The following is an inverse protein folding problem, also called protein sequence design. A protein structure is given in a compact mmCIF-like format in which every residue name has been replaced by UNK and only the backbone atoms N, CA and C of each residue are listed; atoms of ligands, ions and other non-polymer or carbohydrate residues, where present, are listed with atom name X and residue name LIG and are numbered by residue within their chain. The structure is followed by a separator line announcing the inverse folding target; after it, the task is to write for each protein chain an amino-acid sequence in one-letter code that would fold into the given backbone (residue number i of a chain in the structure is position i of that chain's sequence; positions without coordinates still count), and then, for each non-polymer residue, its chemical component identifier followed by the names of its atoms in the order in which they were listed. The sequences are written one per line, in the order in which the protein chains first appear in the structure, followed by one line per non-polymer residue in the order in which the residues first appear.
data_IF_388370784947
#
_entry.id   IF_388370784947
#
_cell.length_a   1.000
_cell.length_b   1.000
_cell.length_c   1.000
_cell.angle_alpha   90.00
_cell.angle_beta   90.00
_cell.angle_gamma   90.00
#
_symmetry.space_group_name_H-M   'P 1'
#
loop_
_entity.id
_entity.type
_entity.pdbx_description
1 polymer ?
#
# COMPACT_ATOMS: atom_id res chain seq x y z
N UNK A 1 -94.51 -10.15 20.13
CA UNK A 1 -93.96 -10.90 20.54
C UNK A 1 -93.11 -11.37 19.06
N UNK A 2 -92.28 -11.15 18.43
CA UNK A 2 -90.83 -11.43 17.47
C UNK A 2 -89.34 -11.65 17.90
N UNK A 3 -88.96 -12.83 17.77
CA UNK A 3 -87.37 -13.25 18.67
C UNK A 3 -86.33 -12.76 18.11
N UNK A 4 -85.48 -12.54 19.00
CA UNK A 4 -84.02 -12.50 18.82
C UNK A 4 -83.85 -13.51 17.89
N UNK A 5 -82.93 -13.96 17.30
CA UNK A 5 -81.76 -14.82 16.80
C UNK A 5 -80.29 -14.53 17.25
N UNK A 6 -79.91 -14.98 17.95
CA UNK A 6 -78.63 -14.94 18.44
C UNK A 6 -77.49 -15.36 17.28
N UNK A 7 -76.45 -15.36 16.70
CA UNK A 7 -75.20 -15.50 16.51
C UNK A 7 -74.83 -16.62 17.08
N UNK A 8 -74.73 -18.05 16.49
CA UNK A 8 -73.64 -19.26 17.10
C UNK A 8 -72.17 -18.83 17.20
N UNK A 9 -71.75 -19.39 17.90
CA UNK A 9 -70.52 -18.93 18.85
C UNK A 9 -69.20 -20.14 18.00
N UNK A 10 -69.57 -20.66 17.02
CA UNK A 10 -68.90 -21.52 16.86
C UNK A 10 -68.00 -21.43 15.33
N UNK A 11 -68.74 -20.37 14.92
CA UNK A 11 -68.32 -19.73 13.41
C UNK A 11 -67.16 -18.62 13.64
N UNK A 12 -67.24 -17.89 14.07
CA UNK A 12 -66.21 -17.01 14.92
C UNK A 12 -65.16 -17.38 15.25
N UNK A 13 -65.13 -18.30 16.24
CA UNK A 13 -63.97 -19.30 17.13
C UNK A 13 -62.91 -19.98 15.97
N UNK A 14 -63.79 -20.56 15.04
CA UNK A 14 -63.19 -20.74 13.98
C UNK A 14 -62.32 -20.37 12.98
N UNK A 15 -62.85 -19.17 12.38
CA UNK A 15 -61.82 -18.12 11.88
C UNK A 15 -61.16 -17.34 12.77
N UNK A 16 -61.27 -17.34 13.78
CA UNK A 16 -59.73 -16.94 14.88
C UNK A 16 -58.78 -18.10 15.26
N UNK A 17 -59.15 -19.27 15.09
CA UNK A 17 -57.93 -20.20 14.87
C UNK A 17 -57.60 -19.93 14.10
N UNK A 18 -58.08 -19.88 12.79
CA UNK A 18 -57.38 -20.45 11.59
C UNK A 18 -56.78 -18.90 11.36
N UNK A 19 -56.85 -18.22 11.75
CA UNK A 19 -55.88 -16.67 11.85
C UNK A 19 -54.51 -16.93 12.40
N UNK A 20 -54.93 -17.25 13.80
CA UNK A 20 -53.80 -17.64 14.82
C UNK A 20 -53.28 -18.78 14.09
N UNK A 21 -53.52 -19.89 13.79
CA UNK A 21 -52.51 -20.46 12.68
C UNK A 21 -51.61 -19.77 11.56
N UNK A 22 -52.39 -19.08 10.93
CA UNK A 22 -51.33 -18.44 10.02
C UNK A 22 -50.87 -17.23 10.70
N UNK A 23 -50.62 -17.28 11.73
CA UNK A 23 -49.75 -15.55 12.07
C UNK A 23 -48.62 -16.46 12.78
N UNK A 24 -49.14 -17.89 13.37
CA UNK A 24 -48.11 -18.97 14.02
C UNK A 24 -47.22 -19.02 12.70
N UNK A 25 -47.76 -19.37 11.69
CA UNK A 25 -46.71 -20.46 10.71
C UNK A 25 -45.64 -19.12 10.14
N UNK A 26 -46.56 -17.46 9.84
CA UNK A 26 -45.79 -16.35 9.49
C UNK A 26 -44.71 -16.33 10.32
N UNK A 27 -45.10 -16.32 11.67
CA UNK A 27 -43.68 -15.85 13.24
C UNK A 27 -42.98 -17.38 12.77
N UNK A 28 -43.00 -17.90 12.63
CA UNK A 28 -41.94 -19.37 12.52
C UNK A 28 -41.17 -19.31 11.43
N UNK A 29 -41.60 -18.94 10.17
CA UNK A 29 -41.19 -18.60 8.88
C UNK A 29 -40.04 -17.31 9.25
N UNK A 30 -40.92 -16.55 10.14
CA UNK A 30 -39.91 -14.98 9.91
C UNK A 30 -38.69 -15.40 10.81
N UNK A 31 -38.60 -16.39 12.01
CA UNK A 31 -37.98 -16.71 12.91
C UNK A 31 -36.95 -17.83 12.09
N UNK A 32 -36.89 -18.26 11.43
CA UNK A 32 -36.17 -19.23 10.54
C UNK A 32 -35.68 -18.50 9.36
N UNK A 33 -36.40 -17.44 8.87
CA UNK A 33 -35.45 -16.60 8.12
C UNK A 33 -34.20 -15.60 8.53
N UNK A 34 -34.78 -14.82 9.75
CA UNK A 34 -33.88 -14.03 10.99
C UNK A 34 -32.73 -15.38 11.07
N UNK A 35 -33.26 -16.74 11.19
CA UNK A 35 -31.87 -17.38 11.65
C UNK A 35 -30.56 -17.86 10.75
N UNK A 36 -31.40 -17.74 9.41
CA UNK A 36 -30.58 -17.91 7.81
C UNK A 36 -30.15 -16.74 7.67
N UNK A 37 -30.46 -15.62 8.09
CA UNK A 37 -29.49 -13.90 8.07
C UNK A 37 -28.53 -14.25 8.84
N UNK A 38 -27.11 -13.88 8.00
CA UNK A 38 -25.66 -13.68 8.53
C UNK A 38 -25.90 -12.47 9.52
N UNK A 39 -25.62 -12.79 10.89
CA UNK A 39 -25.40 -11.41 11.77
C UNK A 39 -24.56 -10.55 11.60
N UNK A 40 -24.64 -9.64 12.22
CA UNK A 40 -23.88 -8.48 12.03
C UNK A 40 -23.00 -8.33 12.83
N UNK A 41 -22.90 -9.27 13.75
CA UNK A 41 -21.48 -10.40 14.71
C UNK A 41 -20.81 -10.98 13.52
N UNK A 42 -21.08 -11.47 12.71
CA UNK A 42 -20.09 -12.65 12.28
C UNK A 42 -18.93 -12.24 11.97
N UNK A 43 -18.46 -11.48 11.00
CA UNK A 43 -16.82 -10.53 10.76
C UNK A 43 -16.42 -10.75 12.27
N UNK A 44 -17.28 -10.09 12.80
CA UNK A 44 -16.11 -10.26 14.38
C UNK A 44 -15.78 -12.02 14.75
N UNK A 45 -16.91 -12.45 14.98
CA UNK A 45 -16.32 -13.86 14.76
C UNK A 45 -15.60 -14.94 14.01
N UNK A 46 -15.36 -13.89 13.14
CA UNK A 46 -14.48 -14.48 11.93
C UNK A 46 -13.23 -14.18 12.36
N UNK A 47 -13.11 -13.07 12.80
CA UNK A 47 -11.75 -11.98 13.10
C UNK A 47 -10.84 -11.98 14.43
N UNK A 48 -11.78 -12.61 15.17
CA UNK A 48 -11.20 -12.81 16.72
C UNK A 48 -11.71 -14.65 16.70
N UNK A 49 -10.37 -15.05 16.86
CA UNK A 49 -10.10 -16.43 16.28
C UNK A 49 -10.49 -17.08 18.30
N UNK A 50 -10.62 -16.22 19.34
CA UNK A 50 -10.80 -17.02 20.60
C UNK A 50 -12.33 -16.44 20.86
N UNK A 51 -12.52 -18.11 21.48
CA UNK A 51 -14.31 -17.91 21.91
C UNK A 51 -14.37 -17.67 23.40
N UNK A 52 -15.57 -17.19 23.47
CA UNK A 52 -15.82 -16.83 25.05
C UNK A 52 -15.93 -17.49 25.77
N UNK A 53 -15.59 -19.06 25.79
CA UNK A 53 -15.05 -20.03 26.97
C UNK A 53 -13.71 -20.13 26.99
N UNK A 54 -13.14 -19.54 26.11
CA UNK A 54 -11.34 -19.36 25.68
C UNK A 54 -11.07 -18.00 26.25
N UNK A 55 -11.97 -17.26 26.45
CA UNK A 55 -11.36 -15.69 26.91
C UNK A 55 -11.85 -15.92 28.43
N UNK A 56 -12.40 -16.88 28.81
CA UNK A 56 -12.88 -16.51 30.20
C UNK A 56 -11.61 -17.44 31.06
N UNK A 57 -11.31 -18.59 30.46
CA UNK A 57 -9.97 -19.65 30.93
C UNK A 57 -8.58 -18.69 30.79
N UNK A 58 -8.38 -17.76 29.92
CA UNK A 58 -7.54 -17.30 29.70
C UNK A 58 -7.42 -15.93 30.45
N UNK A 59 -8.25 -15.62 31.30
CA UNK A 59 -8.53 -14.19 32.05
C UNK A 59 -8.32 -15.07 33.29
N UNK A 60 -8.85 -15.98 33.67
CA UNK A 60 -8.68 -16.75 35.31
C UNK A 60 -7.54 -17.05 35.12
N UNK A 61 -6.81 -17.28 34.32
CA UNK A 61 -5.15 -17.85 34.39
C UNK A 61 -4.30 -16.91 34.42
N UNK A 62 -4.79 -16.02 33.86
CA UNK A 62 -3.77 -14.60 34.44
C UNK A 62 -3.97 -13.77 35.39
N UNK A 63 -4.62 -14.01 35.97
CA UNK A 63 -5.49 -13.28 37.47
C UNK A 63 -6.56 -14.36 37.49
N UNK A 64 -6.41 -14.89 38.75
CA UNK A 64 -7.47 -15.70 39.18
C UNK A 64 -8.83 -15.24 39.95
N UNK A 65 -8.34 -14.12 40.36
CA UNK A 65 -8.86 -13.07 40.62
C UNK A 65 -10.00 -12.33 39.98
N UNK A 66 -9.49 -12.04 38.86
CA UNK A 66 -10.41 -11.68 37.09
C UNK A 66 -11.95 -12.74 37.06
N UNK A 67 -12.63 -12.01 36.70
CA UNK A 67 -14.03 -12.85 36.50
C UNK A 67 -14.24 -12.73 34.94
N UNK A 68 -13.56 -11.32 34.06
CA UNK A 68 -14.07 -11.07 32.87
C UNK A 68 -13.12 -10.28 32.37
N UNK A 69 -13.04 -9.57 30.80
CA UNK A 69 -12.68 -9.35 30.32
C UNK A 69 -12.23 -8.25 30.30
N UNK A 70 -13.63 -7.29 30.81
CA UNK A 70 -13.44 -6.08 31.49
C UNK A 70 -12.65 -5.35 33.08
N UNK A 71 -12.64 -6.61 33.77
CA UNK A 71 -11.79 -6.88 34.75
C UNK A 71 -10.16 -6.67 34.40
N UNK A 72 -9.67 -7.38 33.17
CA UNK A 72 -8.46 -7.24 33.17
C UNK A 72 -7.98 -5.97 32.13
N UNK A 73 -9.31 -5.16 31.50
CA UNK A 73 -8.87 -4.01 30.95
C UNK A 73 -8.64 -2.89 32.17
N UNK A 74 -9.49 -3.42 32.52
CA UNK A 74 -10.12 -2.18 34.18
C UNK A 74 -8.46 -2.10 34.90
N UNK A 75 -7.68 -2.64 35.17
CA UNK A 75 -6.30 -3.30 35.63
C UNK A 75 -5.20 -2.98 35.01
N UNK A 76 -5.37 -2.77 33.49
CA UNK A 76 -4.17 -2.87 32.53
C UNK A 76 -4.05 -1.28 31.89
N UNK A 77 -5.36 -0.64 31.74
CA UNK A 77 -5.10 0.39 30.72
C UNK A 77 -5.62 1.84 32.21
N UNK A 78 -4.62 2.76 32.50
CA UNK A 78 -5.38 3.34 33.65
C UNK A 78 -6.30 4.61 33.27
N UNK A 79 -7.34 4.37 34.25
CA UNK A 79 -8.60 4.99 34.16
C UNK A 79 -8.50 6.54 33.88
N UNK A 80 -7.46 7.29 33.78
CA UNK A 80 -6.93 8.48 33.32
C UNK A 80 -6.78 8.73 31.60
N UNK A 81 -6.19 8.21 31.08
CA UNK A 81 -6.27 7.90 29.72
C UNK A 81 -7.16 6.98 29.19
N UNK A 82 -8.02 6.40 29.32
CA UNK A 82 -9.50 5.06 29.22
C UNK A 82 -10.43 6.22 28.57
N UNK A 83 -10.89 5.83 27.27
CA UNK A 83 -11.79 6.36 26.92
C UNK A 83 -12.96 5.96 27.51
N UNK A 84 -13.93 6.90 27.77
CA UNK A 84 -15.11 6.88 28.69
C UNK A 84 -16.56 6.89 27.86
N UNK A 85 -16.94 6.32 27.17
CA UNK A 85 -17.85 6.66 26.21
C UNK A 85 -17.84 5.04 25.03
N UNK A 86 -18.76 4.58 24.70
CA UNK A 86 -18.63 4.02 23.15
C UNK A 86 -18.19 4.67 21.85
N UNK A 87 -17.32 4.41 21.05
CA UNK A 87 -17.18 5.22 19.71
C UNK A 87 -18.38 5.14 19.40
N UNK A 88 -18.57 6.39 18.92
CA UNK A 88 -19.37 7.15 17.62
C UNK A 88 -19.19 6.74 16.47
N UNK A 89 -19.58 5.62 16.22
CA UNK A 89 -19.41 4.72 14.55
C UNK A 89 -20.85 4.35 14.06
N UNK A 90 -21.06 4.13 13.14
CA UNK A 90 -21.94 3.85 12.47
C UNK A 90 -22.33 2.16 13.22
N UNK A 91 -23.57 1.36 12.73
CA UNK A 91 -23.84 -0.27 13.33
C UNK A 91 -23.12 -0.84 12.49
N UNK A 92 -22.33 -2.06 12.82
CA UNK A 92 -21.42 -2.58 12.13
C UNK A 92 -22.35 -3.61 10.78
N UNK A 93 -21.78 -3.27 9.70
CA UNK A 93 -22.23 -3.68 8.78
C UNK A 93 -21.48 -5.20 8.77
N UNK A 94 -22.50 -6.52 8.08
CA UNK A 94 -21.98 -7.77 7.27
C UNK A 94 -21.52 -7.37 6.32
N UNK A 95 -20.42 -8.40 6.26
CA UNK A 95 -19.23 -8.10 5.16
C UNK A 95 -20.10 -8.05 3.57
N UNK A 96 -21.23 -8.74 3.30
CA UNK A 96 -21.89 -8.75 1.95
C UNK A 96 -22.36 -6.77 1.97
N UNK A 97 -22.49 -6.24 2.80
CA UNK A 97 -23.12 -4.45 3.15
C UNK A 97 -21.81 -3.94 3.14
N UNK A 98 -20.90 -4.18 3.96
CA UNK A 98 -19.56 -3.63 3.56
C UNK A 98 -19.07 -3.21 2.21
N UNK A 99 -19.04 -4.45 1.18
CA UNK A 99 -18.79 -4.66 -0.15
C UNK A 99 -19.77 -3.82 -1.01
N UNK A 100 -21.42 -3.91 -1.19
CA UNK A 100 -21.42 -3.26 -1.58
C UNK A 100 -21.72 -2.28 -1.30
N UNK A 101 -21.29 -1.86 -0.13
CA UNK A 101 -21.13 0.42 0.13
C UNK A 101 -20.00 0.51 -0.72
N UNK A 102 -18.70 -0.13 -0.34
CA UNK A 102 -17.35 -0.02 -0.87
C UNK A 102 -17.63 0.04 -2.53
N UNK A 103 -18.04 -0.79 -3.06
CA UNK A 103 -18.30 -0.48 -4.75
C UNK A 103 -19.80 0.48 -5.29
N UNK A 104 -20.45 1.15 -4.01
CA UNK A 104 -21.07 2.01 -4.23
C UNK A 104 -20.18 3.09 -4.43
N UNK A 105 -19.63 3.22 -3.42
CA UNK A 105 -18.59 4.40 -3.36
C UNK A 105 -17.37 4.77 -4.42
N UNK A 106 -16.83 3.23 -5.14
CA UNK A 106 -15.95 3.58 -6.39
C UNK A 106 -16.58 3.60 -7.85
N UNK A 107 -17.90 3.51 -7.34
CA UNK A 107 -18.35 4.00 -9.01
C UNK A 107 -18.48 5.60 -9.03
N UNK A 108 -18.54 5.89 -7.72
CA UNK A 108 -18.06 7.25 -7.85
C UNK A 108 -16.56 8.13 -8.63
N UNK A 109 -15.95 7.58 -8.93
CA UNK A 109 -14.84 7.58 -9.40
C UNK A 109 -14.84 7.67 -10.95
N UNK A 110 -14.53 8.01 -11.58
CA UNK A 110 -14.35 8.42 -13.02
C UNK A 110 -13.88 7.09 -13.71
N UNK A 111 -14.07 6.27 -14.10
CA UNK A 111 -13.50 5.08 -15.00
C UNK A 111 -13.03 4.75 -16.25
N UNK A 112 -12.54 4.16 -16.26
CA UNK A 112 -11.97 4.32 -18.08
C UNK A 112 -11.72 5.42 -19.30
N UNK A 113 -11.34 6.41 -18.13
CA UNK A 113 -10.07 7.08 -19.33
C UNK A 113 -8.65 6.68 -19.23
N UNK A 114 -7.90 6.86 -20.25
CA UNK A 114 -7.18 6.84 -20.48
C UNK A 114 -6.50 8.26 -19.90
N UNK A 115 -5.63 8.05 -18.86
CA UNK A 115 -4.81 9.27 -18.23
C UNK A 115 -3.06 9.29 -18.97
N UNK A 116 -2.55 10.02 -20.02
CA UNK A 116 -1.56 10.73 -20.27
C UNK A 116 -0.96 11.71 -19.73
N UNK A 117 -1.28 11.89 -18.29
CA UNK A 117 -1.16 13.10 -17.32
C UNK A 117 0.73 12.53 -17.45
N UNK A 118 1.06 11.65 -17.08
CA UNK A 118 2.47 10.75 -16.71
C UNK A 118 3.23 11.68 -15.37
N UNK A 119 3.92 12.77 -15.33
CA UNK A 119 4.57 13.01 -13.57
C UNK A 119 4.79 11.92 -12.78
N UNK A 120 5.56 10.50 -14.03
CA UNK A 120 5.63 9.47 -12.30
C UNK A 120 4.69 8.39 -12.64
N UNK A 121 3.54 8.77 -12.94
CA UNK A 121 2.44 7.75 -12.82
C UNK A 121 2.23 7.49 -14.49
N UNK A 122 2.45 5.81 -14.92
CA UNK A 122 2.09 5.52 -16.10
C UNK A 122 0.93 3.95 -15.71
N UNK A 123 0.16 4.25 -16.75
CA UNK A 123 -0.79 3.00 -16.92
C UNK A 123 0.33 1.95 -17.42
N UNK A 124 -0.31 0.65 -16.90
CA UNK A 124 0.49 -0.76 -17.10
C UNK A 124 -0.27 -1.71 -17.19
N UNK A 125 0.09 -2.37 -17.68
CA UNK A 125 -0.48 -4.04 -17.90
C UNK A 125 -0.31 -5.18 -16.85
N UNK A 126 -0.80 -4.77 -15.19
CA UNK A 126 -0.78 -6.27 -14.63
C UNK A 126 -1.13 -7.52 -15.81
N UNK A 127 0.19 -8.47 -15.50
CA UNK A 127 -0.26 -9.89 -16.29
C UNK A 127 -1.00 -10.61 -15.09
N UNK A 128 -2.35 -10.81 -15.94
CA UNK A 128 -3.02 -11.84 -15.15
C UNK A 128 -2.81 -12.66 -13.86
N UNK A 129 -1.51 -13.39 -14.66
CA UNK A 129 -0.75 -14.47 -13.46
C UNK A 129 -0.20 -14.23 -11.89
N UNK A 130 0.64 -12.61 -12.82
CA UNK A 130 0.82 -12.12 -11.31
C UNK A 130 -0.48 -11.34 -10.17
N UNK A 131 -1.10 -10.70 -10.97
CA UNK A 131 -2.86 -10.15 -10.22
C UNK A 131 -3.00 -11.48 -9.02
N UNK A 132 -3.31 -13.11 -9.81
CA UNK A 132 -4.24 -13.68 -9.36
C UNK A 132 -3.27 -14.44 -8.63
N UNK A 133 -2.13 -14.88 -8.58
CA UNK A 133 -1.24 -15.54 -7.82
C UNK A 133 -0.62 -15.01 -6.84
N UNK A 134 -0.31 -13.88 -6.84
CA UNK A 134 1.13 -12.98 -5.87
C UNK A 134 0.27 -12.06 -5.29
N UNK A 135 -0.91 -10.96 -6.01
CA UNK A 135 -1.56 -10.09 -5.15
C UNK A 135 -2.54 -10.32 -4.65
N UNK A 136 -3.21 -11.28 -4.96
CA UNK A 136 -4.60 -11.55 -4.47
C UNK A 136 -4.54 -13.10 -3.62
N UNK A 137 -3.31 -13.16 -3.68
CA UNK A 137 -2.60 -14.43 -2.37
C UNK A 137 -2.28 -14.39 -1.30
N UNK A 138 -3.12 -14.52 -0.30
CA UNK A 138 -2.84 -14.34 0.90
C UNK A 138 -1.46 -15.02 1.23
N UNK A 139 -0.81 -15.90 0.52
CA UNK A 139 0.48 -16.36 1.10
C UNK A 139 1.57 -16.01 0.74
N UNK A 140 1.19 -14.88 -0.09
CA UNK A 140 2.49 -13.35 -0.44
C UNK A 140 2.31 -12.45 1.07
N UNK A 141 1.06 -12.16 0.81
CA UNK A 141 0.71 -10.72 1.38
C UNK A 141 0.30 -10.55 2.90
N UNK A 142 0.16 -11.77 3.79
CA UNK A 142 0.01 -12.16 5.01
C UNK A 142 1.69 -12.02 5.74
N UNK A 143 2.45 -12.41 5.09
CA UNK A 143 3.61 -12.76 5.73
C UNK A 143 4.27 -11.03 6.00
N UNK A 144 5.19 -10.96 7.31
CA UNK A 144 5.78 -9.33 6.94
C UNK A 144 7.38 -10.17 6.84
N UNK A 145 7.86 -8.75 7.30
CA UNK A 145 9.44 -8.93 7.05
C UNK A 145 10.39 -9.83 6.97
N UNK A 146 11.22 -10.11 6.16
CA UNK A 146 11.68 -11.69 6.82
C UNK A 146 13.27 -11.67 7.60
N UNK A 147 12.67 -11.35 9.10
CA UNK A 147 13.33 -11.94 9.56
C UNK A 147 14.44 -13.12 9.92
N UNK A 148 13.60 -14.03 9.62
CA UNK A 148 13.78 -15.90 9.59
C UNK A 148 14.04 -15.99 8.33
N UNK A 149 15.58 -16.17 7.86
CA UNK A 149 15.40 -16.11 6.27
C UNK A 149 14.94 -17.39 6.07
N UNK A 150 15.48 -18.55 6.86
CA UNK A 150 15.21 -20.20 6.43
C UNK A 150 13.92 -20.40 5.99
N UNK A 151 12.89 -19.99 6.61
CA UNK A 151 11.17 -20.00 6.22
C UNK A 151 10.87 -18.81 5.08
N UNK A 152 11.54 -18.44 4.49
CA UNK A 152 11.67 -16.70 3.77
C UNK A 152 12.08 -16.90 2.74
N UNK A 153 12.56 -17.71 2.10
CA UNK A 153 13.66 -17.85 0.96
C UNK A 153 12.40 -17.71 -0.23
N UNK A 154 11.34 -17.90 -0.65
CA UNK A 154 11.04 -17.87 -1.69
C UNK A 154 10.87 -16.43 -1.72
N UNK A 155 10.37 -15.03 -0.75
CA UNK A 155 10.31 -13.75 -0.77
C UNK A 155 11.86 -13.20 -0.90
N UNK A 156 12.27 -13.67 -0.46
CA UNK A 156 13.90 -13.34 -0.18
C UNK A 156 14.58 -13.16 -1.98
N UNK A 157 14.42 -14.75 -2.39
CA UNK A 157 14.95 -14.68 -4.01
C UNK A 157 14.03 -13.58 -4.60
N UNK A 158 12.68 -13.41 -4.90
CA UNK A 158 12.20 -12.38 -5.43
C UNK A 158 12.67 -11.01 -5.29
N UNK A 159 13.45 -10.61 -3.89
CA UNK A 159 13.73 -9.25 -3.75
C UNK A 159 14.85 -9.41 -4.55
N UNK A 160 15.81 -10.32 -4.51
CA UNK A 160 17.16 -10.19 -5.22
C UNK A 160 16.79 -10.37 -6.43
N UNK A 161 15.62 -10.97 -7.35
CA UNK A 161 15.83 -10.67 -8.32
C UNK A 161 15.23 -9.11 -8.77
N UNK A 162 14.24 -8.44 -7.91
CA UNK A 162 14.18 -6.74 -7.71
C UNK A 162 15.62 -6.24 -8.01
N UNK A 163 16.53 -6.80 -6.94
CA UNK A 163 17.56 -5.88 -6.92
C UNK A 163 18.28 -6.13 -8.40
N UNK A 164 18.81 -7.50 -8.90
CA UNK A 164 19.66 -7.53 -10.03
C UNK A 164 18.68 -6.78 -11.16
N UNK A 165 17.39 -6.78 -11.54
CA UNK A 165 16.75 -5.91 -12.49
C UNK A 165 16.92 -4.54 -12.11
N UNK A 166 17.35 -4.07 -10.55
CA UNK A 166 17.63 -2.17 -10.58
C UNK A 166 18.59 -2.09 -11.47
N UNK A 167 19.72 -3.07 -11.13
CA UNK A 167 21.42 -2.96 -10.71
C UNK A 167 21.36 -3.23 -12.39
N UNK A 168 20.93 -4.01 -13.36
CA UNK A 168 20.95 -3.76 -14.62
C UNK A 168 20.43 -2.97 -15.53
N UNK A 169 19.34 -2.35 -15.37
CA UNK A 169 18.73 -1.59 -16.10
C UNK A 169 19.23 0.22 -15.68
N UNK A 170 20.18 0.17 -14.46
CA UNK A 170 20.69 1.61 -13.86
C UNK A 170 22.01 1.65 -14.37
N UNK A 171 22.77 0.09 -14.59
CA UNK A 171 24.32 0.14 -14.42
C UNK A 171 24.66 -0.01 -13.20
N UNK A 172 23.87 0.53 -12.06
CA UNK A 172 24.44 0.48 -10.70
C UNK A 172 24.90 -0.62 -10.09
N UNK A 173 26.23 -0.61 -9.05
CA UNK A 173 26.56 -1.88 -8.73
C UNK A 173 25.72 -2.24 -7.88
N UNK A 174 24.57 -1.95 -6.94
CA UNK A 174 24.10 -2.12 -5.59
C UNK A 174 22.81 -2.02 -5.90
N UNK A 175 21.64 -2.30 -5.41
CA UNK A 175 20.01 -1.72 -5.30
C UNK A 175 19.97 -2.32 -3.93
N UNK A 176 18.61 -1.96 -3.45
CA UNK A 176 18.16 -2.32 -2.18
C UNK A 176 16.94 -2.96 -2.68
N UNK A 177 16.01 -3.12 -1.26
CA UNK A 177 14.61 -4.15 -1.34
C UNK A 177 13.58 -3.14 -1.98
N UNK A 178 13.68 -2.43 -2.10
CA UNK A 178 12.45 -1.39 -2.66
C UNK A 178 12.83 0.16 -1.19
N UNK A 179 11.81 1.15 -1.47
CA UNK A 179 11.41 2.99 -1.48
C UNK A 179 10.15 3.02 -1.47
N UNK A 180 9.80 4.07 -0.26
CA UNK A 180 8.37 4.12 -0.30
C UNK A 180 7.68 4.41 -2.10
N UNK A 181 8.41 5.79 -2.38
CA UNK A 181 8.25 6.29 -3.44
C UNK A 181 9.61 6.55 -4.54
N UNK A 182 9.52 7.71 -5.72
CA UNK A 182 10.52 8.18 -6.00
C UNK A 182 10.75 9.40 -4.98
N UNK A 183 9.78 10.58 -5.11
CA UNK A 183 10.13 11.47 -4.18
C UNK A 183 10.89 11.38 -2.71
N UNK A 184 10.20 10.29 -2.40
CA UNK A 184 11.41 10.00 -1.09
C UNK A 184 12.34 9.26 -1.34
N UNK A 185 12.69 8.36 -2.22
CA UNK A 185 13.64 7.80 -2.76
C UNK A 185 15.17 8.74 -3.36
N UNK A 186 14.57 10.16 -4.07
CA UNK A 186 15.46 11.11 -4.21
C UNK A 186 16.02 11.82 -3.24
N UNK A 187 15.01 11.92 -2.46
CA UNK A 187 15.35 12.56 -1.02
C UNK A 187 16.48 11.89 0.15
N UNK A 188 16.28 10.58 -0.16
CA UNK A 188 16.93 9.63 1.01
C UNK A 188 18.83 9.29 -0.43
N UNK A 189 18.41 9.51 -1.15
CA UNK A 189 19.68 10.33 -1.95
C UNK A 189 20.34 11.39 -1.84
N UNK A 190 19.94 12.67 -1.44
CA UNK A 190 20.04 13.81 -1.15
C UNK A 190 20.37 13.30 0.61
N UNK A 191 20.28 12.98 0.95
CA UNK A 191 20.63 12.50 2.26
C UNK A 191 21.59 11.42 2.73
N UNK A 192 21.56 10.95 1.60
CA UNK A 192 22.63 9.50 1.41
C UNK A 192 24.56 10.71 0.97
N UNK A 193 24.16 11.66 -0.12
CA UNK A 193 25.00 12.15 -0.84
C UNK A 193 25.02 13.52 0.65
N UNK A 194 24.44 13.44 1.62
CA UNK A 194 24.95 14.74 2.37
C UNK A 194 25.53 14.35 3.61
N UNK A 195 25.59 12.80 4.04
CA UNK A 195 26.32 11.91 5.04
C UNK A 195 27.54 12.09 4.83
N UNK A 196 27.97 11.70 3.21
CA UNK A 196 29.43 11.66 2.29
C UNK A 196 29.93 12.92 2.44
N UNK A 197 29.16 14.30 2.31
CA UNK A 197 29.99 15.44 2.12
C UNK A 197 29.42 16.37 2.71
N UNK A 198 30.01 16.34 4.45
CA UNK A 198 28.94 17.08 5.42
C UNK A 198 29.60 18.98 5.50
N UNK A 199 29.76 19.61 4.16
CA UNK A 199 30.59 20.42 4.75
C UNK A 199 29.43 21.50 3.62
N UNK A 200 28.39 20.65 2.88
CA UNK A 200 27.68 21.81 1.75
C UNK A 200 26.30 21.92 2.27
N UNK A 201 25.73 22.91 2.38
CA UNK A 201 24.65 23.49 2.91
C UNK A 201 23.43 23.33 1.40
N UNK A 202 23.59 22.80 0.74
CA UNK A 202 23.37 23.28 -1.20
C UNK A 202 23.18 22.08 -1.48
N UNK A 203 21.71 21.70 -2.03
CA UNK A 203 21.91 20.55 -3.04
C UNK A 203 20.79 21.01 -4.41
N UNK A 204 21.30 20.62 -5.36
CA UNK A 204 20.80 21.27 -6.83
C UNK A 204 20.09 19.77 -7.45
N UNK A 205 19.00 20.48 -7.84
CA UNK A 205 17.82 19.60 -8.89
C UNK A 205 17.32 20.44 -9.59
N UNK A 206 17.09 19.49 -10.72
CA UNK A 206 17.04 19.70 -12.30
C UNK A 206 15.75 20.28 -11.84
N UNK A 207 14.88 21.51 -12.94
CA UNK A 207 13.88 21.91 -12.27
C UNK A 207 12.65 21.72 -13.51
N UNK A 208 13.02 20.34 -14.53
CA UNK A 208 12.41 19.73 -14.87
C UNK A 208 12.03 18.32 -14.32
N UNK A 209 12.57 17.85 -13.05
CA UNK A 209 12.20 16.96 -12.59
C UNK A 209 10.61 17.11 -11.63
N UNK A 210 10.47 16.15 -11.74
CA UNK A 210 8.35 16.19 -11.05
C UNK A 210 7.93 16.70 -10.09
N UNK A 211 7.46 18.07 -9.90
CA UNK A 211 7.06 18.92 -9.24
C UNK A 211 6.74 18.58 -8.00
N UNK A 212 6.35 16.94 -7.29
CA UNK A 212 5.84 16.52 -6.22
C UNK A 212 7.49 15.55 -5.43
N UNK A 213 8.28 15.81 -6.45
CA UNK A 213 9.66 15.07 -6.03
C UNK A 213 10.22 16.77 -5.52
N UNK A 214 10.38 17.51 -6.36
CA UNK A 214 11.06 18.64 -6.08
C UNK A 214 10.72 19.36 -4.61
N UNK A 215 8.93 19.52 -4.46
CA UNK A 215 8.41 20.14 -2.97
C UNK A 215 9.19 18.81 -1.99
N UNK A 216 8.81 17.54 -2.19
CA UNK A 216 9.23 16.76 -0.81
C UNK A 216 11.01 16.17 -0.54
N UNK A 217 11.54 17.21 -1.53
CA UNK A 217 12.98 17.26 -1.37
C UNK A 217 13.21 18.78 -0.48
N UNK A 218 12.63 19.83 -0.88
CA UNK A 218 12.10 21.09 -0.24
C UNK A 218 12.53 20.62 1.13
N UNK A 219 11.02 20.16 1.66
CA UNK A 219 10.46 19.87 2.87
C UNK A 219 11.68 19.50 3.91
N UNK A 220 12.33 18.14 3.56
CA UNK A 220 12.92 17.26 3.86
C UNK A 220 14.37 17.70 3.78
N UNK A 221 15.07 18.86 2.86
CA UNK A 221 16.22 19.54 3.05
C UNK A 221 15.79 20.78 4.02
N UNK A 222 14.62 21.13 4.20
CA UNK A 222 14.44 22.37 5.41
C UNK A 222 14.73 21.54 6.79
N UNK A 223 14.40 20.27 6.97
CA UNK A 223 14.21 19.37 8.45
C UNK A 223 15.77 19.42 8.64
N UNK A 224 16.76 19.14 7.31
CA UNK A 224 17.84 19.04 7.76
C UNK A 224 19.04 19.92 7.36
N UNK A 225 18.29 21.50 7.34
CA UNK A 225 19.37 22.56 7.38
C UNK A 225 20.30 22.52 5.62
N UNK A 226 19.80 21.97 4.59
CA UNK A 226 19.68 21.72 3.76
C UNK A 226 18.77 22.72 2.38
N UNK A 227 19.61 23.25 1.25
CA UNK A 227 18.76 24.68 0.80
C UNK A 227 18.92 23.74 -0.61
N UNK A 228 17.34 23.48 -1.10
CA UNK A 228 17.10 22.85 -2.08
C UNK A 228 17.33 23.74 -3.81
N UNK A 229 17.95 24.04 -4.04
CA UNK A 229 18.26 25.06 -5.45
C UNK A 229 18.00 24.38 -6.54
N UNK A 230 16.56 24.39 -7.42
CA UNK A 230 15.71 23.92 -8.37
C UNK A 230 16.43 25.20 -10.09
N UNK A 231 16.75 24.31 -10.79
CA UNK A 231 17.34 25.06 -11.81
C UNK A 231 17.74 24.35 -12.99
N UNK A 232 17.23 24.84 -14.43
CA UNK A 232 17.21 24.50 -15.91
C UNK A 232 18.91 24.75 -16.20
N UNK A 233 19.61 23.73 -17.12
CA UNK A 233 20.85 23.26 -17.42
C UNK A 233 21.71 22.85 -16.55
N UNK A 234 22.47 22.02 -16.51
CA UNK A 234 24.19 22.14 -16.21
C UNK A 234 24.60 22.62 -17.29
N UNK A 235 24.68 24.83 -16.77
CA UNK A 235 25.41 25.53 -17.36
C UNK A 235 26.69 25.20 -17.22
N UNK A 236 28.02 24.63 -18.28
CA UNK A 236 29.21 24.06 -17.80
C UNK A 236 30.12 24.82 -16.87
N UNK A 237 30.58 24.49 -16.05
CA UNK A 237 31.00 25.23 -14.68
C UNK A 237 32.11 26.67 -15.60
N UNK A 238 31.86 27.90 -14.85
CA UNK A 238 32.53 28.68 -15.34
C UNK A 238 33.95 28.13 -15.34
N UNK A 239 34.80 28.62 -15.83
CA UNK A 239 36.44 28.83 -16.18
C UNK A 239 36.38 29.51 -14.82
N UNK A 240 36.97 29.29 -13.70
CA UNK A 240 37.09 29.99 -12.32
C UNK A 240 37.99 31.31 -12.77
N UNK A 241 38.72 31.83 -11.52
CA UNK A 241 38.21 32.30 -10.25
C UNK A 241 38.05 33.51 -9.97
N UNK A 242 37.90 33.95 -8.50
CA UNK A 242 37.35 32.98 -7.58
C UNK A 242 36.31 33.65 -6.24
N UNK A 243 35.19 33.16 -5.78
CA UNK A 243 35.14 33.52 -4.79
C UNK A 243 34.15 32.29 -4.33
N UNK A 244 33.92 31.73 -3.00
CA UNK A 244 33.34 30.83 -2.27
C UNK A 244 32.09 30.21 -2.89
N UNK A 245 31.68 29.29 -3.57
CA UNK A 245 30.66 28.16 -3.37
C UNK A 245 31.05 27.05 -4.50
N UNK A 246 31.64 26.08 -4.00
CA UNK A 246 32.17 24.87 -5.28
C UNK A 246 30.83 23.80 -5.10
N UNK A 247 29.94 24.33 -6.15
CA UNK A 247 29.22 23.35 -6.32
C UNK A 247 29.32 21.77 -6.86
N UNK A 248 28.96 20.79 -6.04
CA UNK A 248 29.55 19.85 -7.71
C UNK A 248 27.85 19.05 -7.71
N UNK A 249 27.79 18.69 -9.34
CA UNK A 249 26.98 17.47 -9.67
C UNK A 249 26.90 16.30 -9.81
N UNK A 250 25.78 15.73 -9.66
CA UNK A 250 26.17 13.85 -9.85
C UNK A 250 26.92 13.48 -10.49
N UNK A 251 26.77 14.42 -12.07
CA UNK A 251 27.84 14.03 -13.29
C UNK A 251 29.12 14.59 -12.84
N UNK A 252 29.58 15.49 -11.62
CA UNK A 252 31.24 15.87 -11.73
C UNK A 252 31.52 14.82 -10.66
N UNK A 253 30.55 14.26 -9.34
CA UNK A 253 30.86 12.90 -8.67
C UNK A 253 31.22 11.89 -9.16
N UNK A 254 30.32 11.53 -10.36
CA UNK A 254 30.72 10.16 -11.07
C UNK A 254 32.30 10.46 -11.81
N UNK A 255 32.04 11.63 -12.22
CA UNK A 255 33.42 11.32 -13.51
C UNK A 255 34.68 11.59 -12.27
N UNK A 256 34.91 11.93 -11.22
CA UNK A 256 35.79 11.78 -10.03
C UNK A 256 36.01 10.27 -9.40
N UNK A 257 34.65 9.87 -9.60
CA UNK A 257 34.92 8.24 -9.18
C UNK A 257 35.56 7.47 -9.95
N UNK A 258 35.44 7.83 -11.16
CA UNK A 258 35.98 7.01 -12.87
C UNK A 258 37.89 7.71 -12.26
N UNK A 259 38.18 8.64 -12.14
CA UNK A 259 39.56 9.38 -12.14
C UNK A 259 40.11 8.65 -11.05
N UNK A 260 39.61 8.27 -9.82
CA UNK A 260 40.13 7.89 -8.49
C UNK A 260 40.53 6.71 -8.70
N UNK A 261 41.17 5.80 -9.39
CA UNK A 261 41.20 4.43 -10.02
C UNK A 261 40.53 3.27 -9.37
N UNK A 262 39.13 3.32 -9.51
CA UNK A 262 38.10 2.54 -9.49
C UNK A 262 37.92 1.66 -10.71
N UNK A 263 38.86 1.01 -11.08
CA UNK A 263 38.51 0.12 -12.39
C UNK A 263 37.61 -0.78 -12.07
N UNK A 264 36.59 -0.40 -12.12
CA UNK A 264 35.44 -1.81 -12.99
C UNK A 264 36.05 -2.42 -14.18
N UNK A 265 36.03 -3.71 -13.37
CA UNK A 265 36.69 -4.34 -14.61
C UNK A 265 36.08 -4.93 -15.85
N UNK A 266 36.21 -4.23 -16.84
CA UNK A 266 35.16 -4.35 -17.94
C UNK A 266 36.13 -5.44 -19.16
N UNK A 267 36.49 -6.79 -18.33
CA UNK A 267 36.85 -8.13 -19.12
C UNK A 267 35.95 -9.13 -19.41
N UNK A 268 35.86 -9.14 -20.91
CA UNK A 268 35.54 -10.58 -20.86
C UNK A 268 34.47 -11.69 -21.00
N UNK A 269 33.31 -11.42 -21.80
CA UNK A 269 32.55 -12.75 -21.55
C UNK A 269 31.85 -12.60 -23.02
N UNK A 270 31.55 -11.57 -24.21
CA UNK A 270 30.62 -12.37 -25.32
C UNK A 270 31.30 -11.06 -26.67
N UNK A 271 32.49 -11.33 -26.81
CA UNK A 271 32.61 -10.77 -28.54
C UNK A 271 32.01 -12.21 -29.46
N UNK A 272 30.88 -11.66 -29.93
CA UNK A 272 30.19 -12.38 -31.18
C UNK A 272 29.09 -12.20 -31.25
N UNK A 273 28.39 -10.91 -31.68
CA UNK A 273 27.18 -11.00 -32.18
C UNK A 273 27.49 -9.67 -33.48
N UNK A 274 27.95 -9.61 -34.44
CA UNK A 274 27.79 -8.37 -35.05
C UNK A 274 26.37 -8.27 -35.68
N UNK A 275 25.74 -6.78 -35.01
CA UNK A 275 24.76 -6.11 -35.43
C UNK A 275 25.19 -4.65 -35.82
N UNK A 276 25.63 -4.09 -36.73
CA UNK A 276 25.79 -3.03 -37.51
C UNK A 276 23.61 -2.15 -37.46
N UNK A 277 23.78 -1.33 -36.33
CA UNK A 277 22.57 -0.56 -36.29
C UNK A 277 23.21 0.95 -35.94
N UNK A 278 22.70 2.29 -36.42
CA UNK A 278 23.37 3.48 -36.07
C UNK A 278 23.62 3.93 -35.12
N UNK A 279 24.46 5.00 -35.10
CA UNK A 279 24.40 5.54 -33.73
C UNK A 279 24.03 6.87 -34.00
N UNK A 280 23.27 6.59 -32.50
CA UNK A 280 22.38 7.90 -32.30
C UNK A 280 22.72 8.10 -30.77
N UNK A 281 23.53 9.30 -31.08
CA UNK A 281 23.97 10.08 -29.75
C UNK A 281 22.44 10.51 -28.17
N UNK A 282 22.63 9.62 -27.75
CA UNK A 282 21.63 10.23 -26.38
C UNK A 282 22.77 10.48 -24.94
N UNK A 283 22.41 11.32 -25.12
CA UNK A 283 23.31 11.54 -23.98
C UNK A 283 22.14 12.21 -22.71
N UNK A 284 22.04 11.42 -21.75
CA UNK A 284 21.59 11.70 -20.11
C UNK A 284 20.15 12.23 -19.75
N UNK A 285 19.84 10.85 -19.65
CA UNK A 285 18.27 11.50 -18.55
C UNK A 285 17.96 9.65 -18.40
N UNK A 286 17.99 9.28 -17.43
CA UNK A 286 18.22 7.54 -16.94
C UNK A 286 17.90 7.89 -15.59
N UNK A 287 16.91 8.29 -15.10
CA UNK A 287 15.46 7.65 -14.34
C UNK A 287 14.36 7.21 -15.08
N UNK A 288 14.19 6.38 -15.27
CA UNK A 288 12.54 5.75 -15.51
C UNK A 288 12.41 5.88 -17.32
N UNK A 289 12.12 4.49 -17.96
CA UNK A 289 11.61 4.10 -18.95
C UNK A 289 12.40 2.71 -19.81
N UNK A 290 11.36 1.64 -19.48
CA UNK A 290 11.73 0.94 -20.29
C UNK A 290 10.67 0.20 -21.43
N UNK A 291 11.12 0.10 -22.77
CA UNK A 291 10.12 -0.25 -23.57
C UNK A 291 9.09 0.37 -24.05
N UNK A 292 9.14 0.70 -25.55
CA UNK A 292 8.49 0.08 -26.67
C UNK A 292 8.02 0.90 -27.65
N UNK A 293 9.16 0.37 -28.74
CA UNK A 293 9.23 1.32 -30.26
C UNK A 293 9.08 -0.35 -31.20
N UNK A 294 7.83 -1.11 -31.83
CA UNK A 294 7.53 -1.50 -32.43
C UNK A 294 6.64 -1.57 -33.11
N UNK A 295 6.13 -0.88 -34.40
CA UNK A 295 5.17 -1.02 -35.66
C UNK A 295 5.39 0.44 -36.11
N UNK A 296 6.74 0.64 -36.92
CA UNK A 296 5.53 1.13 -38.74
C UNK A 296 6.35 0.76 -40.11
N UNK A 297 5.56 -0.55 -40.73
CA UNK A 297 6.09 -0.97 -41.60
C UNK A 297 5.54 0.04 -42.52
N UNK A 298 6.26 0.61 -43.90
CA UNK A 298 6.23 0.87 -45.15
C UNK A 298 7.31 1.80 -45.99
#
# INVERSE_FOLDING_TARGET
MLASRSAAPGAVARAAAAAAGRRGAAAAASSLVSSIRPSREEFLHRHVGIKSFETQEMVRTINPSYATLEDLVDNTVPITIRHQRDLELPEAATEAEALSEMREIAKRNIQGIKSCIGMGYYGTFTPSVALRNILENPAWYTSYTPYQAEIAQGRLEMLLNFQTMVSDLTGMDIANASLLDEATACAEAMALAASVQRKRDSFFVAADCHPHTISLMRTRGSAVGMSIKATFGISPAPTAPPHRDRVWTLTTVWRRLCAGGYKVARERFFDTIDVEAPRLSVAGTLVTTASLASTCGS
#
